data_IF_338423029977
#
_entry.id   IF_338423029977
#
_cell.length_a   1.000
_cell.length_b   1.000
_cell.length_c   1.000
_cell.angle_alpha   90.00
_cell.angle_beta   90.00
_cell.angle_gamma   90.00
#
_symmetry.space_group_name_H-M   'P 1'
#
loop_
_entity.id
_entity.type
_entity.pdbx_description
1 polymer ?
#
# COMPACT_ATOMS: atom_id res chain seq x y z
N UNK A 1 22.69 18.35 26.43
CA UNK A 1 23.61 17.20 26.51
C UNK A 1 23.30 16.56 27.33
N UNK A 2 22.18 15.10 26.95
CA UNK A 2 22.13 14.11 27.52
C UNK A 2 21.22 13.06 27.00
N UNK A 3 21.88 12.99 25.93
CA UNK A 3 21.11 11.91 25.01
C UNK A 3 21.08 10.21 25.05
N UNK A 4 19.72 9.53 26.23
CA UNK A 4 19.94 8.41 26.50
C UNK A 4 18.85 7.39 24.98
N UNK A 5 20.06 6.96 24.53
CA UNK A 5 19.77 5.81 23.73
C UNK A 5 19.36 4.38 24.26
N UNK A 6 17.62 4.42 24.55
CA UNK A 6 17.05 3.05 24.96
C UNK A 6 17.18 2.04 23.71
N UNK A 7 18.07 1.00 24.03
CA UNK A 7 18.30 0.19 23.33
C UNK A 7 16.96 -1.00 23.16
N UNK A 8 15.33 -1.17 23.07
CA UNK A 8 14.69 -2.02 23.46
C UNK A 8 15.02 -3.19 22.88
N UNK A 9 16.13 -3.59 22.94
CA UNK A 9 15.75 -5.29 22.88
C UNK A 9 15.22 -6.14 23.72
N UNK A 10 14.07 -6.79 22.79
CA UNK A 10 13.11 -7.75 23.60
C UNK A 10 12.56 -8.49 22.20
N UNK A 11 13.30 -9.81 22.32
CA UNK A 11 13.05 -11.11 22.63
C UNK A 11 12.12 -11.60 21.42
N UNK A 12 12.38 -11.51 20.60
CA UNK A 12 11.27 -12.82 19.53
C UNK A 12 10.91 -13.91 20.03
N UNK A 13 9.76 -13.98 20.66
CA UNK A 13 8.84 -14.99 21.07
C UNK A 13 8.59 -15.89 19.83
N UNK A 14 9.39 -16.91 19.77
CA UNK A 14 8.82 -18.23 18.62
C UNK A 14 7.63 -18.91 19.62
N UNK A 15 6.50 -17.92 18.78
CA UNK A 15 5.23 -19.60 19.11
C UNK A 15 5.36 -20.04 17.88
N UNK A 16 5.69 -21.42 18.02
CA UNK A 16 5.10 -22.38 17.39
C UNK A 16 4.12 -22.66 16.74
N UNK A 17 3.77 -22.62 15.67
CA UNK A 17 2.43 -23.10 14.63
C UNK A 17 1.47 -22.58 15.00
N UNK A 18 1.30 -21.08 13.70
CA UNK A 18 0.09 -21.92 12.76
C UNK A 18 0.62 -21.04 11.02
N UNK A 19 0.71 -22.13 10.73
CA UNK A 19 1.06 -21.25 9.68
C UNK A 19 0.03 -20.39 8.76
N UNK A 20 -0.19 -19.46 8.52
CA UNK A 20 -1.67 -18.69 8.01
C UNK A 20 -2.29 -19.21 7.02
N UNK A 21 -3.39 -19.87 7.71
CA UNK A 21 -4.11 -20.84 6.54
C UNK A 21 -4.25 -19.80 5.25
N UNK A 22 -4.54 -20.56 4.69
CA UNK A 22 -4.65 -19.84 3.10
C UNK A 22 -5.91 -19.54 3.19
N UNK A 23 -6.74 -18.31 3.50
CA UNK A 23 -8.06 -18.51 3.60
C UNK A 23 -8.62 -18.36 2.32
N UNK A 24 -9.42 -19.91 1.88
CA UNK A 24 -9.81 -20.24 1.22
C UNK A 24 -10.40 -19.25 0.14
N UNK A 25 -9.86 -18.60 -0.98
CA UNK A 25 -10.99 -17.40 -1.74
C UNK A 25 -12.24 -17.80 -2.08
N UNK A 26 -13.38 -17.73 -1.31
CA UNK A 26 -14.59 -18.18 -1.55
C UNK A 26 -15.02 -17.37 -2.32
N UNK A 27 -14.88 -18.15 -3.74
CA UNK A 27 -15.43 -17.25 -4.93
C UNK A 27 -16.91 -16.45 -5.16
N UNK A 28 -17.51 -16.53 -4.26
CA UNK A 28 -19.04 -16.30 -3.84
C UNK A 28 -19.28 -15.02 -4.40
N UNK A 29 -18.72 -14.03 -3.99
CA UNK A 29 -18.81 -12.77 -4.37
C UNK A 29 -17.68 -11.96 -6.11
N UNK A 30 -18.07 -12.90 -7.11
CA UNK A 30 -17.26 -12.57 -8.45
C UNK A 30 -18.14 -11.45 -9.07
N UNK A 31 -19.10 -11.05 -8.53
CA UNK A 31 -20.41 -10.22 -8.99
C UNK A 31 -19.30 -8.77 -9.40
N UNK A 32 -18.78 -9.22 -10.37
CA UNK A 32 -18.28 -8.31 -11.38
C UNK A 32 -18.84 -7.53 -12.30
N UNK A 33 -20.60 -7.05 -12.28
CA UNK A 33 -21.03 -6.76 -12.67
C UNK A 33 -20.82 -5.10 -13.60
N UNK A 34 -21.18 -5.03 -14.96
CA UNK A 34 -21.04 -3.95 -15.73
C UNK A 34 -21.47 -2.41 -14.47
N UNK A 35 -22.27 -2.20 -13.68
CA UNK A 35 -21.87 -1.67 -12.53
C UNK A 35 -21.10 -1.49 -11.51
N UNK A 36 -20.70 -2.48 -11.20
CA UNK A 36 -19.87 -2.36 -10.17
C UNK A 36 -18.41 -1.97 -10.96
N UNK A 37 -17.88 -2.01 -12.43
CA UNK A 37 -16.36 -1.23 -12.64
C UNK A 37 -16.96 0.12 -13.06
N UNK A 38 -18.19 0.40 -13.51
CA UNK A 38 -19.09 2.30 -13.76
C UNK A 38 -18.72 2.58 -12.51
N UNK A 39 -18.83 2.18 -11.08
CA UNK A 39 -18.98 3.02 -9.87
C UNK A 39 -18.24 3.23 -9.34
N UNK A 40 -16.52 2.17 -9.75
CA UNK A 40 -15.31 2.33 -9.24
C UNK A 40 -14.65 3.20 -9.88
N UNK A 41 -14.39 3.48 -11.12
CA UNK A 41 -14.44 4.15 -12.26
C UNK A 41 -14.46 5.37 -12.17
N UNK A 42 -16.26 5.90 -11.76
CA UNK A 42 -16.83 6.84 -11.12
C UNK A 42 -16.19 7.81 -10.07
N UNK A 43 -16.00 6.64 -8.90
CA UNK A 43 -15.28 7.37 -7.68
C UNK A 43 -13.74 7.94 -7.89
N UNK A 44 -12.94 6.92 -8.78
CA UNK A 44 -11.85 7.29 -8.91
C UNK A 44 -11.47 8.54 -9.46
N UNK A 45 -12.65 8.62 -10.78
CA UNK A 45 -12.69 10.17 -11.57
C UNK A 45 -13.06 11.22 -10.64
N UNK A 46 -14.05 11.16 -9.72
CA UNK A 46 -13.92 12.50 -8.49
C UNK A 46 -12.75 12.28 -7.94
N UNK A 47 -11.66 11.67 -7.41
CA UNK A 47 -10.70 11.55 -6.24
C UNK A 47 -10.41 12.34 -6.88
N UNK A 48 -9.46 11.71 -8.48
CA UNK A 48 -8.58 12.49 -9.70
C UNK A 48 -8.82 14.09 -9.81
N UNK A 49 -10.47 14.11 -9.48
CA UNK A 49 -10.49 15.73 -9.98
C UNK A 49 -10.26 16.85 -9.01
N UNK A 50 -10.31 16.18 -7.51
CA UNK A 50 -10.34 16.61 -5.92
C UNK A 50 -9.00 16.76 -6.05
N UNK A 51 -7.71 16.56 -7.08
CA UNK A 51 -6.09 16.98 -7.05
C UNK A 51 -6.13 18.15 -6.77
N UNK A 52 -5.21 18.92 -5.83
CA UNK A 52 -5.08 20.10 -6.30
C UNK A 52 -3.50 20.09 -6.12
N UNK A 53 -3.22 21.09 -7.23
CA UNK A 53 -1.55 20.95 -7.41
C UNK A 53 -1.12 22.15 -6.22
N UNK A 54 0.00 22.29 -5.82
CA UNK A 54 0.89 23.01 -4.68
C UNK A 54 2.12 23.38 -5.20
N UNK A 55 1.82 25.03 -5.54
CA UNK A 55 2.99 25.87 -5.99
C UNK A 55 3.57 26.72 -5.08
N UNK A 56 3.31 25.80 -3.48
CA UNK A 56 4.45 26.34 -3.17
C UNK A 56 5.31 25.56 -2.37
N UNK A 57 6.54 26.74 -1.89
CA UNK A 57 7.93 25.74 -1.76
C UNK A 57 7.92 24.84 -1.01
N UNK A 58 7.84 23.56 -0.90
CA UNK A 58 8.29 22.68 0.19
C UNK A 58 9.32 22.98 1.30
N UNK A 59 8.61 22.86 2.47
CA UNK A 59 9.63 22.92 3.63
C UNK A 59 10.53 21.90 4.24
N UNK A 60 10.02 20.66 4.17
CA UNK A 60 10.72 19.69 4.36
C UNK A 60 10.41 18.48 3.10
N UNK A 61 11.43 17.43 3.28
CA UNK A 61 11.53 16.29 2.07
C UNK A 61 11.88 15.07 2.63
N UNK A 62 10.92 14.13 2.39
CA UNK A 62 11.24 13.28 3.01
C UNK A 62 10.60 11.70 1.47
N UNK A 63 12.04 11.00 2.13
CA UNK A 63 12.13 10.18 0.78
C UNK A 63 12.27 8.67 1.65
N UNK A 64 11.48 7.93 0.48
CA UNK A 64 11.31 6.31 0.91
C UNK A 64 12.44 5.91 -0.10
N UNK A 65 13.13 5.08 0.36
CA UNK A 65 13.91 4.22 -0.86
C UNK A 65 14.01 3.10 -0.46
N UNK A 66 13.02 1.83 -1.36
CA UNK A 66 12.70 0.50 -1.02
C UNK A 66 13.47 -0.20 -2.18
N UNK A 67 14.31 -1.10 -1.44
CA UNK A 67 15.74 -1.52 -2.17
C UNK A 67 15.07 -2.46 -2.73
N UNK A 68 15.19 -2.90 -3.88
CA UNK A 68 14.82 -4.40 -4.61
C UNK A 68 13.42 -3.93 -4.94
N UNK A 69 12.75 -3.47 -4.82
CA UNK A 69 10.86 -3.22 -4.60
C UNK A 69 10.23 -2.65 -6.28
N UNK A 70 11.05 -3.68 -6.81
CA UNK A 70 9.99 -3.07 -8.58
C UNK A 70 8.79 -3.40 -8.44
N UNK A 71 8.11 -3.16 -9.38
CA UNK A 71 6.37 -3.37 -10.09
C UNK A 71 6.45 -5.06 -9.64
N UNK A 72 6.62 -6.12 -9.40
CA UNK A 72 6.41 -7.20 -9.23
C UNK A 72 6.25 -7.61 -7.45
N UNK A 73 7.18 -6.82 -6.92
CA UNK A 73 7.34 -6.84 -5.88
C UNK A 73 6.51 -6.00 -5.11
N UNK A 74 5.98 -5.01 -5.69
CA UNK A 74 5.15 -4.35 -5.09
C UNK A 74 3.49 -4.81 -5.06
N UNK A 75 3.62 -5.85 -6.02
CA UNK A 75 2.25 -6.62 -6.61
C UNK A 75 2.19 -7.61 -6.00
N UNK A 76 3.17 -8.63 -5.62
CA UNK A 76 3.32 -9.43 -4.38
C UNK A 76 3.08 -8.91 -3.32
N UNK A 77 3.65 -7.51 -2.75
CA UNK A 77 3.54 -7.15 -1.28
C UNK A 77 1.98 -6.88 -1.16
N UNK A 78 1.55 -6.41 -1.97
CA UNK A 78 -0.26 -5.78 -2.36
C UNK A 78 -1.31 -7.08 -2.06
N UNK A 79 -0.72 -8.23 -2.76
CA UNK A 79 -1.60 -9.27 -2.55
C UNK A 79 -1.52 -9.76 -1.31
N UNK A 80 -0.29 -10.24 -0.24
CA UNK A 80 0.11 -10.58 0.63
C UNK A 80 -0.31 -9.64 1.22
N UNK A 81 -0.25 -8.95 1.57
CA UNK A 81 -0.87 -7.17 2.48
C UNK A 81 -2.17 -7.61 3.17
N UNK A 82 -3.41 -7.88 1.85
CA UNK A 82 -4.53 -7.94 1.59
C UNK A 82 -5.37 -8.30 0.66
N UNK A 83 -5.08 -8.58 -0.39
CA UNK A 83 -5.08 -9.67 -1.74
C UNK A 83 -5.26 -8.27 -2.54
N UNK A 84 -5.80 -8.86 -4.00
CA UNK A 84 -5.85 -8.12 -5.12
C UNK A 84 -6.04 -6.56 -4.85
N UNK A 85 -7.80 -6.19 -4.30
CA UNK A 85 -7.99 -5.38 -4.77
C UNK A 85 -7.65 -4.58 -3.14
N UNK A 86 -6.73 -4.58 -2.46
CA UNK A 86 -6.00 -3.59 -1.54
C UNK A 86 -5.28 -2.74 -2.14
N UNK A 87 -4.87 -1.60 -1.38
CA UNK A 87 -3.62 -0.32 -1.86
C UNK A 87 -3.05 -0.34 -1.06
N UNK A 88 -1.69 -0.07 -1.05
CA UNK A 88 -0.85 0.11 -0.36
C UNK A 88 -0.41 1.71 0.01
N UNK A 89 0.44 1.75 0.73
CA UNK A 89 0.01 3.59 1.51
C UNK A 89 0.57 4.06 0.99
N UNK A 90 1.82 3.98 -0.20
CA UNK A 90 2.34 4.88 -1.54
C UNK A 90 1.78 5.03 -2.54
N UNK A 91 0.73 3.66 -3.10
CA UNK A 91 -0.39 3.90 -3.94
C UNK A 91 -1.74 4.38 -4.05
N UNK A 92 -1.69 5.22 -2.79
CA UNK A 92 -2.74 6.56 -2.38
C UNK A 92 -2.45 7.93 -3.04
N UNK A 93 -0.67 7.97 -3.46
CA UNK A 93 0.08 9.35 -3.29
C UNK A 93 -0.53 9.35 -5.04
N UNK A 94 -0.68 10.91 -5.16
CA UNK A 94 -1.62 11.54 -6.35
C UNK A 94 -0.87 11.36 -7.28
N UNK A 95 0.43 11.29 -7.21
CA UNK A 95 1.62 11.38 -8.21
C UNK A 95 2.44 9.88 -8.72
N UNK A 96 2.65 9.40 -9.93
CA UNK A 96 3.34 8.33 -9.83
C UNK A 96 4.35 8.87 -10.90
N UNK A 97 5.68 8.34 -11.46
CA UNK A 97 6.48 8.72 -12.16
C UNK A 97 7.50 7.06 -12.56
N UNK A 98 8.01 6.67 -13.57
CA UNK A 98 8.59 5.75 -13.92
C UNK A 98 9.92 6.54 -14.11
N UNK A 99 11.25 5.67 -13.27
CA UNK A 99 12.50 6.10 -13.65
C UNK A 99 13.13 4.92 -14.41
N UNK A 100 14.32 5.22 -14.91
CA UNK A 100 14.74 4.65 -16.21
C UNK A 100 16.02 4.41 -15.96
#
# INVERSE_FOLDING_TARGET
MRTTVAIVSCVFLASAGTVPEFKEFKAENLRTDQQFWKNIARDELYEALRVRQNYGRAKNVILFIGDGMGPNTITTARIYKGGETNRLAFERFPHMGLLK
#
